data_IF_207161784873
#
_entry.id   IF_207161784873
#
_cell.length_a   1.000
_cell.length_b   1.000
_cell.length_c   1.000
_cell.angle_alpha   90.00
_cell.angle_beta   90.00
_cell.angle_gamma   90.00
#
_symmetry.space_group_name_H-M   'P 1'
#
loop_
_entity.id
_entity.type
_entity.pdbx_description
1 polymer ?
#
# COMPACT_ATOMS: atom_id res chain seq x y z
N UNK A 1 -97.81 27.86 -78.69
CA UNK A 1 -96.42 27.16 -77.62
C UNK A 1 -96.11 27.13 -76.23
N UNK A 2 -95.49 25.74 -75.71
CA UNK A 2 -95.12 24.83 -76.13
C UNK A 2 -95.47 24.02 -74.82
N UNK A 3 -95.25 22.29 -75.52
CA UNK A 3 -95.68 21.44 -75.00
C UNK A 3 -94.35 20.68 -75.04
N UNK A 4 -93.51 20.31 -74.13
CA UNK A 4 -92.43 19.79 -73.95
C UNK A 4 -92.23 18.91 -73.53
N UNK A 5 -91.60 18.09 -74.68
CA UNK A 5 -91.30 16.39 -73.74
C UNK A 5 -90.42 16.01 -73.09
N UNK A 6 -90.41 16.05 -71.78
CA UNK A 6 -89.06 15.97 -70.71
C UNK A 6 -88.86 14.87 -69.62
N UNK A 7 -90.16 13.73 -70.33
CA UNK A 7 -90.26 12.50 -69.55
C UNK A 7 -89.44 11.46 -70.48
N UNK A 8 -88.64 11.34 -71.05
CA UNK A 8 -87.35 11.25 -71.80
C UNK A 8 -86.30 10.94 -71.41
N UNK A 9 -85.72 12.06 -70.96
CA UNK A 9 -84.70 12.19 -70.12
C UNK A 9 -84.13 12.01 -69.15
N UNK A 10 -85.20 12.11 -68.47
CA UNK A 10 -85.28 11.85 -67.06
C UNK A 10 -84.64 10.58 -66.25
N UNK A 11 -85.67 9.74 -67.13
CA UNK A 11 -85.42 8.04 -66.97
C UNK A 11 -84.31 7.28 -67.75
N UNK A 12 -83.60 8.03 -68.17
CA UNK A 12 -82.32 8.12 -68.79
C UNK A 12 -81.39 8.25 -67.95
N UNK A 13 -81.38 9.30 -67.56
CA UNK A 13 -80.37 10.05 -66.06
C UNK A 13 -80.48 8.97 -65.20
N UNK A 14 -81.89 8.67 -65.06
CA UNK A 14 -81.44 7.70 -63.54
C UNK A 14 -81.22 6.38 -64.05
N UNK A 15 -81.51 6.06 -64.77
CA UNK A 15 -80.83 4.50 -65.99
C UNK A 15 -79.47 4.71 -66.01
N UNK A 16 -79.01 5.54 -66.61
CA UNK A 16 -77.69 6.44 -66.40
C UNK A 16 -76.49 5.81 -65.45
N UNK A 17 -77.31 6.98 -63.94
CA UNK A 17 -77.25 6.92 -62.23
C UNK A 17 -77.17 5.46 -61.92
N UNK A 18 -78.18 4.89 -62.10
CA UNK A 18 -77.94 3.08 -61.47
C UNK A 18 -76.80 2.46 -62.45
N UNK A 19 -76.47 2.52 -63.66
CA UNK A 19 -75.51 1.82 -64.04
C UNK A 19 -74.25 2.39 -63.44
N UNK A 20 -73.98 3.64 -63.26
CA UNK A 20 -72.75 4.02 -62.86
C UNK A 20 -72.93 3.38 -61.38
N UNK A 21 -73.62 3.84 -60.43
CA UNK A 21 -74.15 3.37 -58.98
C UNK A 21 -73.63 1.43 -59.19
N UNK A 22 -74.62 0.91 -60.15
CA UNK A 22 -73.92 -0.84 -60.29
C UNK A 22 -72.73 -1.13 -61.09
N UNK A 23 -72.42 -0.36 -61.31
CA UNK A 23 -70.37 -0.34 -61.76
C UNK A 23 -69.71 -0.12 -60.67
N UNK A 24 -69.36 1.19 -59.93
CA UNK A 24 -69.22 1.61 -58.83
C UNK A 24 -69.19 0.54 -57.24
N UNK A 25 -70.21 0.20 -57.40
CA UNK A 25 -70.75 -0.78 -56.08
C UNK A 25 -69.64 -1.66 -55.86
N UNK A 26 -69.56 -2.97 -56.72
CA UNK A 26 -68.83 -3.68 -56.99
C UNK A 26 -67.10 -3.46 -56.88
N UNK A 27 -66.84 -2.10 -57.37
CA UNK A 27 -65.78 -1.27 -57.20
C UNK A 27 -64.97 -1.47 -55.70
N UNK A 28 -66.18 -0.43 -55.42
CA UNK A 28 -66.24 0.12 -53.94
C UNK A 28 -66.16 -1.24 -52.49
N UNK A 29 -67.04 -2.27 -52.71
CA UNK A 29 -66.89 -3.17 -52.27
C UNK A 29 -65.60 -3.99 -51.94
N UNK A 30 -64.88 -4.49 -53.50
CA UNK A 30 -63.84 -4.93 -53.52
C UNK A 30 -62.49 -3.96 -52.87
N UNK A 31 -62.91 -3.04 -52.86
CA UNK A 31 -61.69 -1.83 -52.09
C UNK A 31 -61.73 -1.74 -50.52
N UNK A 32 -63.03 -1.93 -50.14
CA UNK A 32 -63.14 -2.23 -48.67
C UNK A 32 -63.17 -3.03 -48.32
N UNK A 33 -63.30 -4.54 -49.52
CA UNK A 33 -62.55 -5.97 -48.76
C UNK A 33 -60.88 -6.23 -48.96
N UNK A 34 -60.48 -5.38 -49.81
CA UNK A 34 -59.23 -5.01 -49.65
C UNK A 34 -58.17 -4.46 -48.56
N UNK A 35 -59.09 -3.24 -48.17
CA UNK A 35 -58.39 -2.72 -47.23
C UNK A 35 -59.06 -3.01 -45.55
N UNK A 36 -60.17 -4.19 -45.65
CA UNK A 36 -60.00 -4.76 -44.31
C UNK A 36 -59.07 -5.98 -44.35
N UNK A 37 -58.94 -6.44 -45.51
CA UNK A 37 -57.79 -7.26 -45.40
C UNK A 37 -56.56 -7.19 -44.76
N UNK A 38 -56.03 -5.77 -45.76
CA UNK A 38 -54.74 -5.63 -45.36
C UNK A 38 -54.50 -4.59 -44.45
N UNK A 39 -55.81 -4.59 -43.58
CA UNK A 39 -55.56 -4.19 -41.68
C UNK A 39 -55.43 -5.50 -41.28
N UNK A 40 -56.12 -6.63 -41.59
CA UNK A 40 -55.94 -8.08 -40.74
C UNK A 40 -54.57 -8.37 -41.14
N UNK A 41 -54.00 -8.49 -42.10
CA UNK A 41 -52.44 -8.78 -42.42
C UNK A 41 -51.44 -7.66 -41.47
N UNK A 42 -51.57 -6.66 -41.38
CA UNK A 42 -51.10 -5.60 -40.58
C UNK A 42 -51.17 -6.15 -39.12
N UNK A 43 -52.42 -6.02 -38.37
CA UNK A 43 -52.75 -6.85 -37.39
C UNK A 43 -51.92 -8.12 -37.05
N UNK A 44 -51.94 -8.98 -38.55
CA UNK A 44 -51.00 -9.77 -38.05
C UNK A 44 -49.65 -10.55 -37.89
N UNK A 45 -49.49 -9.11 -38.60
CA UNK A 45 -47.76 -8.54 -38.47
C UNK A 45 -47.45 -8.10 -36.88
N UNK A 46 -48.01 -7.15 -36.87
CA UNK A 46 -48.05 -6.21 -35.31
C UNK A 46 -47.70 -7.94 -34.19
N UNK A 47 -49.03 -8.73 -34.39
CA UNK A 47 -48.92 -9.63 -33.43
C UNK A 47 -47.53 -10.62 -33.37
N UNK A 48 -47.34 -10.82 -34.53
CA UNK A 48 -46.10 -11.96 -34.58
C UNK A 48 -44.99 -11.85 -33.80
N UNK A 49 -44.51 -9.77 -34.07
CA UNK A 49 -43.33 -9.05 -33.99
C UNK A 49 -43.28 -9.27 -32.53
N UNK A 50 -44.13 -8.95 -31.94
CA UNK A 50 -44.80 -9.18 -30.58
C UNK A 50 -44.31 -10.33 -30.18
N UNK A 51 -44.80 -11.39 -30.57
CA UNK A 51 -44.41 -13.10 -29.84
C UNK A 51 -42.48 -13.17 -30.42
N UNK A 52 -42.03 -12.54 -31.19
CA UNK A 52 -40.92 -12.67 -32.20
C UNK A 52 -39.87 -11.85 -30.92
N UNK A 53 -40.69 -10.63 -30.65
CA UNK A 53 -39.92 -10.02 -29.81
C UNK A 53 -39.43 -10.23 -28.31
N UNK A 54 -40.62 -11.14 -28.08
CA UNK A 54 -40.14 -11.74 -27.03
C UNK A 54 -39.18 -13.67 -26.91
N UNK A 55 -39.41 -13.75 -28.15
CA UNK A 55 -38.74 -14.83 -28.38
C UNK A 55 -37.57 -14.67 -28.54
N UNK A 56 -37.09 -13.36 -28.85
CA UNK A 56 -35.43 -12.89 -28.71
C UNK A 56 -34.75 -13.06 -27.83
N UNK A 57 -35.50 -12.08 -27.02
CA UNK A 57 -35.32 -11.75 -25.43
C UNK A 57 -34.98 -13.24 -24.48
N UNK A 58 -36.10 -14.29 -24.73
CA UNK A 58 -35.99 -15.66 -23.98
C UNK A 58 -34.69 -16.04 -24.33
N UNK A 59 -34.74 -15.89 -25.57
CA UNK A 59 -32.99 -16.71 -26.23
C UNK A 59 -31.64 -15.91 -26.16
N UNK A 60 -31.85 -14.74 -26.08
CA UNK A 60 -30.90 -14.06 -25.28
C UNK A 60 -30.74 -14.26 -23.89
N UNK A 61 -31.50 -14.06 -23.35
CA UNK A 61 -31.19 -14.14 -21.41
C UNK A 61 -30.76 -15.70 -21.47
N UNK A 62 -31.23 -16.92 -21.97
CA UNK A 62 -30.90 -17.99 -21.94
C UNK A 62 -30.04 -18.77 -22.77
N UNK A 63 -28.96 -18.21 -23.43
CA UNK A 63 -28.20 -18.17 -24.84
C UNK A 63 -27.27 -19.25 -24.40
N UNK A 64 -26.78 -19.11 -23.13
CA UNK A 64 -25.38 -20.04 -22.44
C UNK A 64 -26.07 -21.31 -21.87
N UNK A 65 -27.32 -21.36 -21.66
CA UNK A 65 -28.13 -22.35 -21.36
C UNK A 65 -28.20 -23.43 -22.46
N UNK A 66 -28.89 -22.80 -24.08
CA UNK A 66 -29.06 -23.21 -25.01
C UNK A 66 -28.23 -23.21 -25.81
N UNK A 67 -26.99 -23.31 -25.62
CA UNK A 67 -25.51 -23.51 -26.40
C UNK A 67 -24.88 -24.61 -25.66
N UNK A 68 -25.39 -25.17 -24.14
CA UNK A 68 -25.01 -26.01 -23.96
C UNK A 68 -26.04 -27.40 -23.62
N UNK A 69 -27.06 -27.13 -24.00
CA UNK A 69 -28.66 -28.02 -24.10
C UNK A 69 -28.56 -28.85 -25.59
N UNK A 70 -29.29 -29.99 -25.64
CA UNK A 70 -29.53 -30.71 -27.02
C UNK A 70 -30.42 -29.68 -27.55
N UNK A 71 -29.72 -29.68 -28.87
CA UNK A 71 -30.27 -28.96 -30.09
C UNK A 71 -31.00 -29.60 -31.09
N UNK A 72 -32.00 -29.73 -31.86
CA UNK A 72 -32.80 -28.50 -31.82
C UNK A 72 -33.95 -28.63 -30.82
N UNK A 73 -34.20 -27.72 -29.81
CA UNK A 73 -35.09 -27.12 -29.22
C UNK A 73 -36.00 -26.06 -29.37
N UNK A 74 -37.49 -26.31 -28.68
CA UNK A 74 -38.38 -25.43 -28.80
C UNK A 74 -39.25 -24.58 -27.97
N UNK A 75 -40.03 -23.64 -27.60
CA UNK A 75 -40.79 -23.07 -26.90
C UNK A 75 -41.84 -22.76 -27.78
N UNK A 76 -42.98 -22.38 -26.72
CA UNK A 76 -44.16 -22.04 -27.75
C UNK A 76 -44.50 -20.90 -26.89
N UNK A 77 -45.57 -19.65 -26.99
CA UNK A 77 -46.27 -18.57 -26.69
C UNK A 77 -46.76 -18.67 -25.07
N UNK A 78 -46.99 -19.96 -24.82
CA UNK A 78 -47.48 -20.31 -23.17
C UNK A 78 -46.17 -20.06 -22.20
N UNK A 79 -45.14 -20.83 -23.30
CA UNK A 79 -43.85 -21.34 -22.05
C UNK A 79 -43.16 -19.52 -21.94
N UNK A 80 -43.67 -19.01 -23.04
CA UNK A 80 -42.86 -17.02 -22.80
C UNK A 80 -43.57 -16.76 -21.62
N UNK A 81 -45.20 -16.85 -21.87
CA UNK A 81 -46.11 -16.27 -20.70
C UNK A 81 -46.17 -17.12 -19.11
N UNK A 82 -45.32 -18.04 -19.36
CA UNK A 82 -44.97 -18.47 -17.64
C UNK A 82 -44.06 -18.17 -17.34
N UNK A 83 -42.96 -17.86 -18.14
CA UNK A 83 -41.55 -16.82 -17.74
C UNK A 83 -41.68 -15.90 -17.83
N UNK A 84 -42.51 -15.18 -17.96
CA UNK A 84 -43.10 -13.13 -17.72
C UNK A 84 -42.21 -12.65 -18.86
N UNK A 85 -41.92 -13.41 -20.22
CA UNK A 85 -40.88 -12.87 -21.40
C UNK A 85 -42.51 -11.84 -22.51
N UNK A 86 -43.78 -12.51 -22.46
CA UNK A 86 -44.98 -12.24 -22.95
C UNK A 86 -45.73 -11.72 -21.84
N UNK A 87 -46.42 -11.33 -22.29
CA UNK A 87 -47.69 -10.64 -21.08
C UNK A 87 -48.70 -12.06 -20.89
N UNK A 88 -49.24 -11.98 -19.69
CA UNK A 88 -50.34 -12.58 -19.73
C UNK A 88 -52.38 -11.44 -20.32
N UNK A 89 -52.55 -13.10 -21.14
CA UNK A 89 -53.58 -12.54 -22.31
C UNK A 89 -53.68 -11.99 -23.62
N UNK A 90 -51.72 -12.70 -23.91
CA UNK A 90 -51.77 -12.94 -25.21
C UNK A 90 -52.37 -14.29 -25.76
N UNK A 91 -53.06 -13.58 -26.74
CA UNK A 91 -53.90 -15.12 -27.24
C UNK A 91 -53.67 -15.73 -28.93
N UNK A 92 -54.79 -16.00 -29.70
CA UNK A 92 -54.57 -16.02 -30.97
C UNK A 92 -54.21 -15.03 -32.04
N UNK A 93 -53.61 -14.77 -33.18
CA UNK A 93 -53.44 -13.66 -33.99
C UNK A 93 -55.35 -13.72 -34.77
N UNK A 94 -55.18 -12.28 -35.43
CA UNK A 94 -56.53 -12.34 -35.65
C UNK A 94 -56.91 -13.20 -36.94
N UNK A 95 -55.87 -14.44 -37.20
CA UNK A 95 -56.11 -15.78 -37.84
C UNK A 95 -56.56 -16.91 -37.19
N UNK A 96 -56.37 -16.84 -35.70
CA UNK A 96 -56.84 -17.66 -34.94
C UNK A 96 -55.23 -18.67 -34.53
N UNK A 97 -54.38 -17.79 -35.44
CA UNK A 97 -53.22 -18.63 -34.83
C UNK A 97 -52.23 -18.10 -33.98
N UNK A 98 -51.65 -19.46 -33.33
CA UNK A 98 -50.39 -19.17 -32.40
C UNK A 98 -49.18 -19.07 -32.59
N UNK A 99 -47.61 -19.58 -31.90
CA UNK A 99 -46.69 -19.50 -32.58
C UNK A 99 -45.73 -20.60 -31.63
N UNK A 100 -44.61 -20.89 -32.60
CA UNK A 100 -43.95 -22.22 -32.24
C UNK A 100 -42.56 -21.51 -32.28
N UNK A 101 -41.55 -21.44 -31.56
CA UNK A 101 -39.87 -21.30 -32.13
C UNK A 101 -39.55 -22.22 -32.06
N UNK A 102 -38.71 -22.79 -32.68
CA UNK A 102 -37.48 -23.80 -32.89
C UNK A 102 -36.02 -22.85 -32.78
N UNK A 103 -35.06 -23.20 -31.89
CA UNK A 103 -34.07 -23.13 -32.26
C UNK A 103 -32.65 -24.26 -32.98
N UNK A 104 -31.84 -23.91 -33.24
CA UNK A 104 -30.85 -24.56 -33.84
C UNK A 104 -29.60 -24.33 -33.98
N UNK A 105 -28.72 -25.07 -34.09
CA UNK A 105 -27.14 -24.42 -34.11
C UNK A 105 -26.65 -24.38 -35.58
N UNK A 106 -26.43 -23.12 -35.99
CA UNK A 106 -25.93 -23.03 -37.12
C UNK A 106 -24.13 -24.08 -37.17
N UNK A 107 -24.34 -24.58 -37.97
CA UNK A 107 -23.19 -25.66 -38.35
C UNK A 107 -21.83 -25.11 -38.74
N UNK A 108 -21.91 -23.95 -39.41
CA UNK A 108 -21.01 -23.42 -40.01
C UNK A 108 -20.08 -22.02 -39.00
N UNK A 109 -21.27 -21.92 -38.39
CA UNK A 109 -20.88 -20.18 -37.61
C UNK A 109 -20.94 -20.97 -36.09
N UNK A 110 -21.38 -22.23 -35.34
CA UNK A 110 -21.76 -22.50 -34.24
C UNK A 110 -22.62 -21.55 -33.68
N UNK A 111 -23.49 -20.30 -33.92
CA UNK A 111 -24.19 -19.45 -33.65
C UNK A 111 -25.66 -19.72 -33.24
N UNK A 112 -26.60 -19.57 -32.36
CA UNK A 112 -28.01 -20.27 -32.39
C UNK A 112 -28.49 -19.30 -33.78
N UNK A 113 -29.16 -19.98 -34.89
CA UNK A 113 -30.56 -19.42 -34.89
C UNK A 113 -31.67 -19.88 -34.78
N UNK A 114 -32.83 -19.03 -34.74
CA UNK A 114 -34.01 -19.37 -34.21
C UNK A 114 -35.32 -19.38 -35.54
N UNK A 115 -36.12 -20.06 -35.80
CA UNK A 115 -37.24 -19.94 -36.76
C UNK A 115 -38.04 -19.95 -36.12
N UNK A 116 -39.39 -18.91 -36.28
CA UNK A 116 -40.77 -19.03 -35.67
C UNK A 116 -41.82 -19.25 -36.63
N UNK A 117 -42.67 -20.41 -36.06
CA UNK A 117 -44.12 -20.57 -37.36
C UNK A 117 -44.88 -20.17 -36.15
N UNK A 118 -46.01 -19.35 -37.02
CA UNK A 118 -47.60 -19.71 -36.68
C UNK A 118 -47.97 -20.83 -36.74
N UNK A 119 -49.27 -21.59 -35.91
CA UNK A 119 -49.63 -22.64 -36.23
C UNK A 119 -50.88 -22.80 -35.56
N UNK A 120 -51.76 -23.58 -36.24
CA UNK A 120 -53.32 -23.66 -35.95
C UNK A 120 -53.91 -22.51 -36.44
N UNK A 121 -55.53 -22.24 -36.29
CA UNK A 121 -55.99 -21.36 -36.88
C UNK A 121 -56.50 -21.16 -38.55
N UNK A 122 -57.13 -20.47 -38.43
CA UNK A 122 -57.27 -20.42 -40.47
C UNK A 122 -55.72 -19.86 -41.31
N UNK A 123 -55.80 -20.43 -42.74
CA UNK A 123 -54.65 -20.74 -43.46
C UNK A 123 -54.90 -19.30 -44.14
N UNK A 124 -53.78 -18.47 -43.27
CA UNK A 124 -53.56 -16.80 -44.32
C UNK A 124 -53.51 -17.43 -46.10
N UNK A 125 -53.98 -16.30 -46.93
CA UNK A 125 -53.99 -16.54 -48.42
C UNK A 125 -52.56 -16.29 -48.69
N UNK A 126 -51.82 -16.40 -49.80
CA UNK A 126 -50.65 -16.43 -50.12
C UNK A 126 -50.29 -15.49 -50.13
N UNK A 127 -51.16 -14.08 -51.03
CA UNK A 127 -50.76 -12.69 -50.89
C UNK A 127 -50.78 -12.10 -49.81
N UNK A 128 -51.87 -12.53 -48.92
CA UNK A 128 -51.34 -12.10 -47.48
C UNK A 128 -50.56 -12.24 -46.95
N UNK A 129 -49.72 -13.54 -46.42
CA UNK A 129 -48.70 -14.36 -46.01
C UNK A 129 -47.39 -12.84 -46.89
N UNK A 130 -47.43 -12.95 -48.07
CA UNK A 130 -46.04 -11.73 -48.64
C UNK A 130 -46.46 -10.45 -48.05
N UNK A 131 -47.77 -9.83 -47.60
CA UNK A 131 -48.06 -8.72 -47.20
C UNK A 131 -47.67 -8.66 -45.62
N UNK A 132 -48.00 -9.93 -44.79
CA UNK A 132 -47.86 -9.79 -43.62
C UNK A 132 -45.86 -9.80 -43.69
N UNK A 133 -45.63 -10.70 -44.02
CA UNK A 133 -43.95 -11.24 -44.12
C UNK A 133 -43.04 -9.92 -44.45
N UNK A 134 -43.61 -8.70 -45.72
CA UNK A 134 -43.28 -7.70 -45.85
C UNK A 134 -43.29 -6.63 -44.70
N UNK A 135 -44.13 -6.57 -43.66
CA UNK A 135 -44.34 -5.96 -43.07
C UNK A 135 -43.38 -6.05 -41.48
N UNK A 136 -43.25 -7.39 -41.39
CA UNK A 136 -42.76 -7.68 -40.10
C UNK A 136 -40.89 -7.01 -40.03
N UNK A 137 -40.69 -6.58 -38.95
CA UNK A 137 -39.53 -5.86 -38.56
C UNK A 137 -38.39 -7.09 -38.80
N UNK A 138 -37.24 -6.97 -39.75
CA UNK A 138 -36.16 -7.96 -39.76
C UNK A 138 -36.57 -8.90 -40.75
N UNK A 139 -36.34 -10.39 -40.73
CA UNK A 139 -36.40 -11.47 -41.33
C UNK A 139 -37.98 -11.88 -41.15
N UNK A 140 -38.74 -11.38 -41.72
CA UNK A 140 -40.43 -12.07 -42.09
C UNK A 140 -40.35 -12.80 -43.04
N UNK A 141 -41.32 -13.73 -42.83
CA UNK A 141 -41.54 -14.75 -44.25
C UNK A 141 -42.92 -15.52 -44.24
N UNK A 142 -43.09 -16.52 -44.86
CA UNK A 142 -43.84 -17.28 -44.71
C UNK A 142 -43.93 -18.89 -45.11
N UNK A 143 -44.81 -19.66 -44.62
CA UNK A 143 -44.76 -21.45 -45.34
C UNK A 143 -45.06 -20.86 -46.44
N UNK A 144 -44.39 -21.53 -47.19
CA UNK A 144 -44.77 -21.78 -48.70
C UNK A 144 -45.75 -23.48 -49.08
N UNK A 145 -46.48 -23.36 -49.87
CA UNK A 145 -47.13 -25.06 -50.24
C UNK A 145 -45.93 -26.15 -50.15
N UNK A 146 -45.10 -25.83 -50.58
CA UNK A 146 -43.89 -26.56 -50.47
C UNK A 146 -43.43 -27.20 -48.69
N UNK A 147 -43.78 -26.67 -47.67
CA UNK A 147 -44.04 -26.51 -47.07
C UNK A 147 -42.14 -26.29 -46.54
N UNK A 148 -41.60 -24.94 -46.98
CA UNK A 148 -40.45 -24.56 -47.18
C UNK A 148 -41.10 -22.96 -46.27
N UNK A 149 -39.98 -22.59 -45.09
CA UNK A 149 -40.18 -21.18 -44.86
C UNK A 149 -39.24 -20.54 -45.63
N UNK A 150 -40.16 -19.45 -46.49
CA UNK A 150 -39.75 -18.14 -47.34
C UNK A 150 -39.51 -16.76 -46.71
N UNK A 151 -38.90 -16.19 -46.66
CA UNK A 151 -38.74 -14.36 -46.41
C UNK A 151 -39.43 -14.07 -47.80
N UNK A 152 -39.65 -12.24 -47.27
CA UNK A 152 -40.51 -11.98 -47.91
C UNK A 152 -39.74 -11.03 -49.09
N UNK A 153 -40.09 -11.38 -50.10
CA UNK A 153 -39.78 -11.31 -51.94
C UNK A 153 -38.63 -12.61 -51.78
N UNK A 154 -38.41 -13.37 -51.12
CA UNK A 154 -37.61 -14.57 -51.30
C UNK A 154 -36.78 -14.07 -50.75
N UNK A 155 -36.33 -13.15 -50.03
CA UNK A 155 -34.42 -12.78 -49.59
C UNK A 155 -34.37 -13.77 -48.69
N UNK A 156 -34.70 -15.24 -48.35
CA UNK A 156 -33.82 -15.58 -47.57
C UNK A 156 -34.87 -16.96 -47.78
N UNK A 157 -34.78 -18.26 -47.35
CA UNK A 157 -35.41 -19.76 -47.96
C UNK A 157 -34.64 -20.68 -46.23
N UNK A 158 -35.79 -21.35 -45.95
CA UNK A 158 -35.00 -22.34 -44.45
C UNK A 158 -36.15 -23.59 -44.25
N UNK A 159 -36.18 -24.56 -43.96
CA UNK A 159 -36.88 -25.44 -43.40
C UNK A 159 -37.19 -25.68 -42.05
N UNK A 160 -38.24 -26.05 -41.76
CA UNK A 160 -38.74 -25.52 -40.41
C UNK A 160 -38.26 -26.72 -39.62
N UNK A 161 -38.31 -28.12 -40.31
CA UNK A 161 -37.43 -29.58 -39.74
C UNK A 161 -36.09 -29.29 -39.21
N UNK A 162 -35.42 -28.89 -39.70
CA UNK A 162 -33.96 -28.23 -39.15
C UNK A 162 -33.98 -27.60 -38.24
N UNK A 163 -35.24 -27.21 -37.23
CA UNK A 163 -35.33 -26.56 -36.45
C UNK A 163 -36.13 -26.81 -35.36
N UNK A 164 -36.86 -28.48 -35.57
CA UNK A 164 -37.51 -29.33 -34.85
C UNK A 164 -38.85 -28.46 -34.74
N UNK A 165 -39.65 -28.36 -36.16
CA UNK A 165 -40.63 -27.40 -36.29
C UNK A 165 -41.33 -28.37 -37.06
N UNK A 166 -42.60 -28.70 -37.16
CA UNK A 166 -43.95 -29.12 -38.09
C UNK A 166 -44.21 -27.69 -38.56
N UNK A 167 -44.28 -27.18 -39.74
CA UNK A 167 -44.81 -26.11 -39.92
C UNK A 167 -45.43 -25.65 -41.65
N UNK A 168 -46.97 -25.95 -41.30
CA UNK A 168 -48.04 -25.89 -42.48
C UNK A 168 -47.97 -24.17 -43.56
N UNK A 169 -48.17 -24.92 -44.72
CA UNK A 169 -48.46 -23.99 -45.64
C UNK A 169 -50.15 -22.86 -45.37
N UNK A 170 -49.65 -21.14 -45.81
CA UNK A 170 -50.96 -20.64 -44.71
C UNK A 170 -50.71 -19.79 -44.09
N UNK A 171 -49.12 -20.02 -43.36
CA UNK A 171 -48.80 -19.89 -41.92
C UNK A 171 -47.25 -18.95 -41.86
N UNK A 172 -47.42 -17.65 -41.23
CA UNK A 172 -46.41 -17.17 -41.09
C UNK A 172 -44.70 -17.36 -40.75
N UNK A 173 -43.62 -17.33 -40.76
CA UNK A 173 -42.56 -17.51 -40.41
C UNK A 173 -41.79 -16.56 -40.32
N UNK A 174 -40.56 -16.31 -39.11
CA UNK A 174 -39.32 -15.07 -38.98
C UNK A 174 -38.42 -15.77 -38.94
N UNK A 175 -37.29 -15.76 -39.14
CA UNK A 175 -35.86 -16.06 -38.76
C UNK A 175 -35.75 -15.49 -38.29
N UNK A 176 -35.00 -15.93 -36.87
CA UNK A 176 -34.23 -15.01 -36.00
C UNK A 176 -32.44 -15.27 -36.02
N UNK A 177 -31.78 -14.70 -36.20
CA UNK A 177 -29.88 -14.69 -36.43
C UNK A 177 -29.06 -13.93 -36.04
N UNK A 178 -27.90 -14.17 -35.81
CA UNK A 178 -26.93 -13.70 -35.59
C UNK A 178 -26.89 -12.60 -34.24
N UNK A 179 -26.54 -11.54 -34.34
CA UNK A 179 -26.67 -10.63 -32.98
C UNK A 179 -27.73 -10.41 -32.52
N UNK A 180 -28.91 -10.37 -32.98
CA UNK A 180 -30.34 -10.89 -32.31
C UNK A 180 -30.50 -11.68 -31.04
N UNK A 181 -29.57 -12.35 -31.16
CA UNK A 181 -29.93 -13.56 -30.11
C UNK A 181 -28.65 -13.70 -29.18
N UNK A 182 -27.56 -12.97 -29.06
CA UNK A 182 -26.71 -12.49 -28.15
C UNK A 182 -27.02 -11.95 -26.84
N UNK A 183 -26.40 -12.79 -25.84
CA UNK A 183 -26.23 -11.84 -24.81
C UNK A 183 -25.68 -10.35 -24.66
N UNK A 184 -25.90 -9.19 -24.38
CA UNK A 184 -25.64 -8.31 -24.26
C UNK A 184 -24.14 -8.12 -23.06
N UNK A 185 -23.07 -8.49 -23.81
CA UNK A 185 -22.01 -8.35 -23.29
C UNK A 185 -20.77 -7.00 -22.61
N UNK A 186 -22.00 -6.19 -22.72
CA UNK A 186 -21.45 -4.68 -22.75
C UNK A 186 -22.21 -3.86 -21.01
N UNK A 187 -21.11 -4.03 -20.14
CA UNK A 187 -21.40 -3.06 -19.09
C UNK A 187 -21.58 -1.73 -19.42
N UNK A 188 -23.31 -0.94 -19.97
CA UNK A 188 -23.17 0.16 -20.39
C UNK A 188 -24.04 1.37 -18.77
N UNK A 189 -23.39 2.17 -18.42
CA UNK A 189 -23.96 3.00 -17.13
C UNK A 189 -23.77 4.34 -17.54
N UNK A 190 -25.14 5.03 -17.60
CA UNK A 190 -25.29 6.28 -17.75
C UNK A 190 -26.05 6.95 -15.96
N UNK A 191 -25.78 8.24 -15.73
CA UNK A 191 -26.47 8.54 -14.69
C UNK A 191 -27.73 8.94 -14.68
N UNK A 192 -28.65 8.40 -14.12
CA UNK A 192 -30.32 8.37 -13.99
C UNK A 192 -30.92 9.79 -13.40
N UNK A 193 -31.38 10.33 -13.31
CA UNK A 193 -31.31 11.56 -12.23
C UNK A 193 -32.50 11.16 -11.56
N UNK A 194 -32.46 11.44 -10.16
CA UNK A 194 -33.60 11.17 -9.50
C UNK A 194 -33.97 9.53 -8.86
N UNK A 195 -33.17 8.75 -9.63
CA UNK A 195 -33.74 7.16 -9.32
C UNK A 195 -31.80 6.75 -9.30
N UNK A 196 -31.30 7.05 -7.47
CA UNK A 196 -30.40 6.17 -7.39
C UNK A 196 -30.05 5.00 -7.27
N UNK A 197 -31.01 4.31 -6.91
CA UNK A 197 -30.95 2.67 -7.05
C UNK A 197 -30.89 2.12 -8.75
N UNK A 198 -30.73 3.18 -9.70
CA UNK A 198 -30.15 2.65 -10.82
C UNK A 198 -28.84 3.23 -11.51
N UNK A 199 -28.22 3.95 -10.10
CA UNK A 199 -26.89 4.19 -10.00
C UNK A 199 -25.90 3.30 -9.24
N UNK A 200 -26.43 2.21 -8.70
CA UNK A 200 -25.83 1.32 -7.81
C UNK A 200 -25.72 0.49 -8.46
N UNK A 201 -24.73 -0.50 -7.81
CA UNK A 201 -24.24 -2.18 -8.21
C UNK A 201 -24.63 -3.08 -6.77
N UNK A 202 -25.37 -3.62 -7.42
CA UNK A 202 -26.48 -4.78 -6.39
C UNK A 202 -26.01 -6.19 -6.53
N UNK A 203 -24.21 -6.44 -7.16
CA UNK A 203 -23.99 -7.62 -7.13
C UNK A 203 -22.70 -7.18 -7.01
N UNK A 204 -21.20 -8.20 -6.80
CA UNK A 204 -19.91 -7.92 -7.23
C UNK A 204 -19.74 -7.75 -8.59
N UNK A 205 -19.00 -7.29 -9.13
CA UNK A 205 -18.00 -7.27 -10.41
C UNK A 205 -17.23 -7.93 -10.52
N UNK A 206 -16.85 -9.25 -11.07
CA UNK A 206 -15.90 -9.65 -11.08
C UNK A 206 -14.98 -9.80 -12.92
N UNK A 207 -13.74 -8.81 -12.87
CA UNK A 207 -13.15 -8.12 -14.01
C UNK A 207 -11.89 -9.95 -14.68
N UNK A 208 -12.20 -10.84 -14.59
CA UNK A 208 -12.03 -11.43 -14.90
C UNK A 208 -10.15 -11.79 -14.78
N UNK A 209 -9.54 -11.15 -13.86
CA UNK A 209 -7.88 -10.97 -14.36
C UNK A 209 -7.63 -9.23 -15.52
N UNK A 210 -8.85 -8.82 -15.52
CA UNK A 210 -8.81 -7.87 -16.74
C UNK A 210 -8.42 -6.26 -15.79
N UNK A 211 -7.56 -5.01 -16.17
CA UNK A 211 -7.57 -3.84 -16.16
C UNK A 211 -9.00 -2.97 -15.42
N UNK A 212 -8.55 -1.87 -14.48
CA UNK A 212 -9.33 -0.87 -14.58
C UNK A 212 -8.64 0.66 -14.72
N UNK A 213 -8.72 0.85 -16.12
CA UNK A 213 -7.64 1.65 -16.31
C UNK A 213 -8.56 3.32 -16.33
N UNK A 214 -7.89 4.22 -16.18
CA UNK A 214 -8.24 5.65 -15.61
C UNK A 214 -9.42 5.83 -15.12
N UNK A 215 -9.41 5.15 -13.68
CA UNK A 215 -10.74 5.80 -12.60
C UNK A 215 -10.02 6.40 -12.05
N UNK A 216 -11.09 7.49 -11.51
CA UNK A 216 -10.66 8.73 -10.50
C UNK A 216 -10.27 8.12 -9.46
N UNK A 217 -11.61 8.52 -8.37
CA UNK A 217 -11.57 7.78 -7.25
C UNK A 217 -11.96 6.42 -7.08
N UNK A 218 -11.07 5.47 -6.33
CA UNK A 218 -11.60 4.30 -5.57
C UNK A 218 -11.74 4.68 -4.45
N UNK A 219 -12.99 4.75 -3.93
CA UNK A 219 -13.50 4.87 -2.57
C UNK A 219 -14.37 2.99 -2.26
N UNK A 220 -13.46 2.52 -1.22
CA UNK A 220 -14.17 1.13 -0.75
C UNK A 220 -13.36 0.85 1.04
N UNK A 221 -14.21 0.17 1.36
CA UNK A 221 -13.72 -0.30 2.46
C UNK A 221 -12.64 -1.14 3.13
N UNK A 222 -12.55 -1.64 2.02
CA UNK A 222 -11.02 -2.45 2.11
C UNK A 222 -10.64 -3.05 0.75
N UNK A 223 -9.16 -3.06 0.29
CA UNK A 223 -8.39 -3.21 -0.39
C UNK A 223 -7.73 -4.56 -0.26
N UNK A 224 -7.69 -5.65 -1.57
CA UNK A 224 -6.77 -6.69 -1.22
C UNK A 224 -6.28 -6.84 -2.61
N UNK A 225 -4.93 -6.76 -2.51
CA UNK A 225 -4.37 -6.30 -3.58
C UNK A 225 -3.03 -7.96 -3.76
N UNK A 226 -2.87 -8.55 -4.79
CA UNK A 226 -2.14 -9.84 -4.75
C UNK A 226 -0.80 -9.19 -5.34
N UNK A 227 -0.44 -8.15 -5.90
CA UNK A 227 0.88 -7.74 -6.26
C UNK A 227 1.25 -6.45 -5.91
N UNK A 228 2.08 -5.33 -6.43
CA UNK A 228 2.68 -4.61 -5.55
C UNK A 228 1.16 -3.29 -5.74
N UNK A 229 1.87 -1.74 -4.95
CA UNK A 229 0.97 -1.69 -4.88
C UNK A 229 2.30 0.40 -4.88
N UNK A 230 1.88 0.56 -6.86
CA UNK A 230 2.93 2.05 -6.99
C UNK A 230 1.88 3.26 -6.79
N UNK A 231 2.85 4.28 -6.04
CA UNK A 231 2.20 5.52 -6.38
C UNK A 231 3.70 6.34 -6.90
N UNK A 232 2.88 7.35 -8.53
CA UNK A 232 4.03 7.68 -9.36
C UNK A 232 4.34 9.35 -8.50
N UNK A 233 3.27 10.16 -8.09
CA UNK A 233 3.05 10.83 -7.45
C UNK A 233 2.60 11.12 -6.49
N UNK A 234 1.81 10.32 -6.04
CA UNK A 234 1.10 10.45 -4.23
C UNK A 234 1.30 9.93 -3.40
N UNK A 235 1.04 10.17 -1.87
CA UNK A 235 1.49 9.28 -0.52
C UNK A 235 0.78 8.72 -0.85
N UNK A 236 1.44 7.56 0.48
CA UNK A 236 0.76 6.47 0.76
C UNK A 236 0.13 6.63 2.37
N UNK A 237 -0.87 6.84 2.20
CA UNK A 237 -1.98 7.95 3.55
C UNK A 237 -2.68 6.86 4.07
N UNK A 238 -2.10 6.53 5.66
CA UNK A 238 -3.18 5.68 6.83
C UNK A 238 -3.65 6.71 7.76
N UNK A 239 -4.49 6.54 8.40
CA UNK A 239 -5.25 7.17 9.18
C UNK A 239 -5.11 6.50 10.89
N UNK A 240 -5.70 6.79 11.90
CA UNK A 240 -5.78 6.48 13.26
C UNK A 240 -4.65 6.13 13.41
N UNK A 241 -4.38 4.55 14.45
CA UNK A 241 -3.50 4.23 15.24
C UNK A 241 -2.97 3.04 13.93
N UNK A 242 -3.14 2.94 13.08
CA UNK A 242 -2.66 1.83 12.11
C UNK A 242 -1.79 2.53 11.09
N UNK A 243 -1.00 1.50 10.08
CA UNK A 243 0.35 1.54 9.31
C UNK A 243 0.73 0.16 8.29
N UNK A 244 1.59 0.07 8.05
CA UNK A 244 1.77 -1.23 7.22
C UNK A 244 2.20 -2.41 8.08
N UNK A 245 1.76 -3.75 8.08
CA UNK A 245 2.22 -4.71 8.24
C UNK A 245 1.86 -5.59 7.51
N UNK A 246 3.31 -6.63 7.79
CA UNK A 246 3.26 -7.89 6.81
C UNK A 246 2.68 -9.07 8.40
N UNK A 247 1.52 -9.48 7.65
CA UNK A 247 0.75 -10.38 8.53
C UNK A 247 1.19 -11.77 8.80
N UNK A 248 2.23 -12.22 7.53
CA UNK A 248 2.98 -13.60 7.81
C UNK A 248 4.17 -13.81 8.85
N UNK A 249 4.77 -12.18 8.57
CA UNK A 249 5.66 -12.11 9.52
C UNK A 249 5.51 -11.72 11.20
N UNK A 250 4.41 -10.66 10.74
CA UNK A 250 3.88 -10.27 12.13
C UNK A 250 4.25 -8.60 12.72
N UNK A 251 5.66 -8.64 11.22
CA UNK A 251 6.38 -7.08 11.40
C UNK A 251 5.42 -6.10 10.61
N UNK A 252 6.46 -4.35 11.11
CA UNK A 252 5.80 -3.20 10.23
C UNK A 252 6.13 -2.25 11.05
N UNK A 253 5.46 -1.09 10.21
CA UNK A 253 5.43 -0.14 11.30
C UNK A 253 3.76 0.99 11.35
N UNK A 254 3.77 1.57 12.59
CA UNK A 254 2.72 1.81 13.01
C UNK A 254 3.01 3.07 14.11
N UNK A 255 1.96 3.92 14.13
CA UNK A 255 2.24 5.38 14.81
C UNK A 255 0.93 5.24 15.29
N UNK A 256 1.02 5.16 16.88
CA UNK A 256 0.12 5.28 17.89
C UNK A 256 -0.18 6.47 18.80
N UNK A 257 0.29 7.62 18.14
CA UNK A 257 0.60 8.64 19.11
C UNK A 257 1.29 9.98 17.90
N UNK A 258 1.17 10.93 18.09
CA UNK A 258 1.99 12.15 17.31
C UNK A 258 3.40 12.63 17.20
N UNK A 259 3.64 12.07 18.49
CA UNK A 259 5.64 11.71 18.39
C UNK A 259 6.31 10.51 17.69
N UNK A 260 5.51 9.31 17.75
CA UNK A 260 6.88 8.17 17.59
C UNK A 260 6.26 7.30 16.71
N UNK A 261 7.36 6.94 15.54
CA UNK A 261 7.08 5.30 14.71
C UNK A 261 6.86 4.34 15.79
N UNK A 262 6.32 3.34 15.41
CA UNK A 262 6.80 2.03 16.36
C UNK A 262 6.97 1.02 15.14
N UNK A 263 8.25 -0.11 15.44
CA UNK A 263 8.21 -1.19 14.75
C UNK A 263 6.70 -2.32 15.26
N UNK A 264 6.21 -2.88 14.64
CA UNK A 264 5.48 -3.70 14.83
C UNK A 264 5.56 -4.96 15.44
N UNK A 265 4.96 -5.29 16.88
CA UNK A 265 5.19 -6.84 17.92
C UNK A 265 6.76 -5.93 18.49
N UNK A 266 7.32 -4.78 18.49
CA UNK A 266 8.72 -4.83 19.09
C UNK A 266 9.87 -5.27 18.09
N UNK A 267 9.24 -5.68 17.33
CA UNK A 267 10.58 -6.38 16.16
C UNK A 267 11.50 -5.01 15.60
N UNK A 268 12.67 -5.70 15.73
CA UNK A 268 13.85 -4.52 15.49
C UNK A 268 13.81 -4.26 13.67
N UNK A 269 14.57 -3.11 13.36
CA UNK A 269 15.16 -2.72 12.24
C UNK A 269 16.22 -2.96 12.00
N UNK A 270 16.79 -3.79 11.06
CA UNK A 270 18.08 -4.27 10.42
C UNK A 270 17.89 -3.81 9.07
N UNK A 271 19.68 -3.19 8.89
CA UNK A 271 19.90 -2.35 7.59
C UNK A 271 21.34 -3.08 7.11
N UNK A 272 21.44 -3.15 5.88
CA UNK A 272 22.61 -3.57 5.62
C UNK A 272 23.56 -1.95 5.64
N UNK A 273 22.83 -0.97 5.04
CA UNK A 273 23.11 0.53 5.27
C UNK A 273 22.98 1.45 6.47
N UNK A 274 22.99 2.57 6.29
CA UNK A 274 22.83 3.41 7.79
C UNK A 274 21.07 4.12 7.58
N UNK A 275 20.94 4.03 8.97
CA UNK A 275 19.92 4.54 9.72
C UNK A 275 20.26 6.53 9.58
N UNK A 276 19.77 6.97 8.91
CA UNK A 276 20.22 8.86 9.37
C UNK A 276 18.43 8.89 10.41
N UNK A 277 18.57 8.81 11.37
CA UNK A 277 17.08 9.78 12.26
C UNK A 277 17.74 10.73 12.84
N UNK A 278 16.65 11.73 13.30
CA UNK A 278 16.79 12.68 14.06
C UNK A 278 17.22 11.99 15.84
N UNK A 279 16.66 12.77 17.05
CA UNK A 279 16.38 12.31 18.02
C UNK A 279 16.00 10.72 18.41
N UNK A 280 16.93 9.43 18.61
CA UNK A 280 16.07 8.44 18.83
C UNK A 280 16.01 8.94 20.69
N UNK A 281 15.09 9.02 20.83
CA UNK A 281 14.36 9.33 22.26
C UNK A 281 13.85 8.09 22.95
N UNK A 282 13.94 7.26 23.75
CA UNK A 282 13.29 6.08 25.02
C UNK A 282 13.58 4.78 24.93
N UNK A 283 15.21 4.71 24.79
CA UNK A 283 15.92 3.16 24.28
C UNK A 283 17.46 3.24 24.64
N UNK A 284 17.87 1.55 24.19
CA UNK A 284 19.26 1.61 23.78
C UNK A 284 19.56 1.48 22.46
N UNK A 285 20.47 2.61 21.75
CA UNK A 285 21.31 2.19 20.68
C UNK A 285 21.91 1.04 20.36
N UNK A 286 21.41 -0.15 20.34
CA UNK A 286 23.02 -1.60 20.48
C UNK A 286 23.25 -1.39 18.88
N UNK A 287 24.71 -1.54 18.63
CA UNK A 287 25.26 -1.96 17.23
C UNK A 287 26.14 -3.39 17.65
N UNK A 288 25.79 -3.82 16.88
CA UNK A 288 26.63 -5.63 16.76
C UNK A 288 27.91 -5.24 16.05
N UNK A 289 28.30 -4.09 15.68
CA UNK A 289 29.50 -3.50 15.07
C UNK A 289 30.01 -1.93 15.54
N UNK A 290 30.30 -1.19 14.93
CA UNK A 290 31.08 0.05 15.43
C UNK A 290 29.80 0.90 15.61
N UNK A 291 30.05 1.58 16.77
CA UNK A 291 29.11 3.64 16.70
C UNK A 291 29.85 4.60 16.27
N UNK A 292 29.51 4.55 14.96
CA UNK A 292 30.34 6.44 14.68
C UNK A 292 29.49 6.96 14.87
N UNK A 293 30.20 8.58 14.78
CA UNK A 293 29.61 9.93 14.58
C UNK A 293 30.75 10.53 13.92
N UNK A 294 30.42 11.54 12.89
CA UNK A 294 30.66 12.44 12.33
C UNK A 294 31.11 13.67 12.93
N UNK A 295 30.66 14.42 14.03
CA UNK A 295 31.38 14.96 14.69
C UNK A 295 31.59 14.79 16.36
N UNK A 296 31.09 14.52 17.10
CA UNK A 296 30.76 14.34 18.43
C UNK A 296 30.02 13.48 18.84
N UNK A 297 30.48 12.56 19.91
CA UNK A 297 29.05 11.57 20.85
C UNK A 297 29.30 12.42 22.24
N UNK A 298 27.64 12.56 22.11
CA UNK A 298 27.48 13.55 23.27
C UNK A 298 26.68 12.48 24.57
N UNK A 299 27.27 12.67 25.35
CA UNK A 299 27.09 11.60 26.41
C UNK A 299 25.98 12.74 27.46
N UNK A 300 25.28 12.49 27.73
CA UNK A 300 23.79 13.45 28.44
C UNK A 300 23.74 13.07 29.77
N UNK A 301 24.21 11.94 30.43
CA UNK A 301 24.09 11.51 32.06
C UNK A 301 25.52 11.48 32.18
N UNK A 302 25.41 12.42 33.54
CA UNK A 302 26.74 12.29 34.37
C UNK A 302 27.04 11.15 35.77
N UNK A 303 27.75 11.16 35.74
CA UNK A 303 28.58 9.95 36.27
C UNK A 303 29.48 10.54 37.32
N UNK A 304 29.14 10.23 38.40
CA UNK A 304 30.49 10.48 39.24
C UNK A 304 31.55 9.26 39.81
N UNK A 305 32.64 9.83 39.94
CA UNK A 305 33.77 8.97 39.95
C UNK A 305 34.09 8.06 41.92
N UNK A 306 33.93 6.79 41.64
CA UNK A 306 34.24 6.05 42.71
C UNK A 306 32.54 5.33 43.32
N UNK A 307 31.71 6.13 41.91
CA UNK A 307 30.29 5.55 42.96
C UNK A 307 29.78 4.22 41.72
N UNK A 308 29.29 3.18 42.45
CA UNK A 308 28.61 2.10 41.39
C UNK A 308 28.56 2.15 40.13
N UNK A 309 28.89 1.25 39.98
CA UNK A 309 28.01 1.12 37.88
C UNK A 309 27.93 -0.09 37.66
N UNK A 310 27.16 -0.79 36.78
CA UNK A 310 26.95 -1.85 35.87
C UNK A 310 26.67 -1.68 34.55
N UNK A 311 26.73 -2.89 33.91
CA UNK A 311 27.77 -3.83 33.57
C UNK A 311 29.17 -3.03 33.61
N UNK A 312 30.25 -3.59 33.62
CA UNK A 312 31.54 -3.30 33.20
C UNK A 312 32.09 -2.53 31.85
N UNK A 313 32.45 -1.86 31.31
CA UNK A 313 32.51 -1.21 30.25
C UNK A 313 31.88 -0.25 29.55
N UNK A 314 31.03 0.61 30.55
CA UNK A 314 30.25 1.66 30.36
C UNK A 314 30.93 2.83 30.27
N UNK A 315 30.77 3.83 29.15
CA UNK A 315 31.54 4.59 28.61
C UNK A 315 30.71 6.05 29.82
N UNK A 316 31.05 7.04 30.16
CA UNK A 316 30.01 8.03 30.83
C UNK A 316 30.98 9.11 31.05
N UNK A 317 30.72 10.49 31.63
CA UNK A 317 30.86 11.62 31.84
C UNK A 317 30.83 11.91 33.12
N UNK A 318 32.10 12.89 33.78
CA UNK A 318 31.70 13.23 35.42
C UNK A 318 30.51 14.89 34.76
N UNK A 319 30.46 15.67 35.60
CA UNK A 319 29.87 17.14 35.57
C UNK A 319 30.58 18.06 34.71
N UNK A 320 31.60 17.99 34.26
CA UNK A 320 32.91 18.84 34.08
C UNK A 320 33.01 18.28 32.67
N UNK A 321 32.55 17.08 32.44
CA UNK A 321 32.78 16.59 31.16
C UNK A 321 34.07 15.33 30.68
N UNK A 322 34.63 15.16 32.23
CA UNK A 322 35.92 14.36 31.95
C UNK A 322 35.33 12.67 31.79
N UNK A 323 35.91 11.83 30.62
CA UNK A 323 35.68 10.61 30.55
C UNK A 323 35.75 9.65 31.64
N UNK A 324 34.70 8.91 31.86
CA UNK A 324 34.65 8.21 32.95
C UNK A 324 34.40 6.71 32.64
N UNK A 325 34.78 5.62 32.78
CA UNK A 325 34.88 4.66 32.26
C UNK A 325 34.09 3.27 33.35
N UNK A 326 33.33 2.56 33.34
CA UNK A 326 32.63 1.70 34.25
C UNK A 326 33.95 0.43 34.71
N UNK A 327 34.40 0.54 35.82
CA UNK A 327 35.55 -0.43 35.83
C UNK A 327 35.34 -1.42 37.14
N UNK A 328 35.07 -2.39 37.37
CA UNK A 328 35.18 -3.24 38.52
C UNK A 328 33.76 -2.74 39.60
N UNK A 329 32.63 -3.08 39.00
CA UNK A 329 31.44 -1.83 39.34
C UNK A 329 32.36 -0.80 40.08
N UNK A 330 32.81 -0.09 39.22
CA UNK A 330 32.94 1.64 39.74
C UNK A 330 33.25 2.64 39.00
N UNK A 331 32.85 3.71 38.67
CA UNK A 331 32.93 4.78 38.08
C UNK A 331 34.38 5.15 38.08
N UNK A 332 35.15 5.03 37.35
CA UNK A 332 36.94 5.27 37.18
C UNK A 332 37.58 6.33 36.31
N UNK A 333 38.02 7.53 36.70
CA UNK A 333 38.59 8.25 35.76
C UNK A 333 39.99 7.97 34.72
N UNK A 334 40.40 8.45 33.85
CA UNK A 334 41.67 8.11 33.32
C UNK A 334 42.62 9.33 34.35
N UNK A 335 43.21 8.08 35.27
CA UNK A 335 44.43 9.13 36.13
C UNK A 335 45.74 8.22 35.97
N UNK A 336 46.86 9.31 34.76
CA UNK A 336 48.03 9.03 34.64
C UNK A 336 48.82 9.06 35.65
N UNK A 337 48.10 9.39 37.01
CA UNK A 337 49.51 9.97 37.90
C UNK A 337 48.62 9.75 39.09
N UNK A 338 48.94 8.72 40.28
CA UNK A 338 48.16 8.68 41.94
C UNK A 338 48.26 10.24 42.13
N UNK A 339 46.84 10.69 43.22
CA UNK A 339 46.33 11.56 43.83
C UNK A 339 47.84 11.52 44.96
N UNK A 340 48.54 12.64 45.30
CA UNK A 340 49.14 12.86 46.25
C UNK A 340 50.98 12.46 46.07
N UNK A 341 50.77 11.90 44.63
CA UNK A 341 52.69 11.77 44.58
C UNK A 341 52.72 13.03 43.62
N UNK A 342 54.60 13.49 44.47
CA UNK A 342 55.23 14.90 44.21
C UNK A 342 55.28 14.55 42.57
N UNK A 343 55.22 15.53 42.07
CA UNK A 343 55.91 15.46 40.61
C UNK A 343 56.37 16.81 40.41
N UNK A 344 57.93 16.74 39.60
CA UNK A 344 58.41 17.71 39.36
C UNK A 344 57.69 18.51 37.97
N UNK A 345 57.61 20.38 38.46
CA UNK A 345 56.96 20.80 37.75
C UNK A 345 57.71 22.39 37.49
N UNK A 346 58.21 22.40 36.03
CA UNK A 346 59.35 22.98 35.59
C UNK A 346 58.77 25.07 35.68
N UNK A 347 57.68 25.31 36.19
CA UNK A 347 57.26 26.55 36.24
C UNK A 347 57.06 27.27 37.67
N UNK A 348 57.14 28.19 37.85
CA UNK A 348 56.52 29.08 39.37
C UNK A 348 55.15 28.56 39.45
N UNK A 349 54.16 28.37 38.18
CA UNK A 349 53.05 28.50 38.77
C UNK A 349 52.25 27.19 38.69
N UNK A 350 51.74 26.33 39.47
CA UNK A 350 51.06 24.94 38.97
C UNK A 350 49.78 24.66 37.79
N UNK A 351 49.94 24.23 37.35
CA UNK A 351 48.15 24.38 36.19
C UNK A 351 47.37 23.96 37.66
N UNK A 352 46.07 24.14 36.90
CA UNK A 352 44.84 24.11 37.66
C UNK A 352 44.66 22.55 38.16
N UNK A 353 44.39 22.24 39.30
CA UNK A 353 43.75 21.37 39.91
C UNK A 353 45.23 20.46 41.03
N UNK A 354 46.63 21.07 40.74
CA UNK A 354 47.31 20.68 41.78
C UNK A 354 47.46 21.85 42.23
N UNK A 355 48.55 21.43 43.44
CA UNK A 355 49.02 21.94 44.53
C UNK A 355 50.43 22.29 44.73
N UNK A 356 50.93 23.41 45.24
CA UNK A 356 52.56 22.92 45.46
C UNK A 356 52.83 22.75 46.46
N UNK A 357 53.96 21.75 46.77
CA UNK A 357 54.06 21.38 47.90
C UNK A 357 55.27 21.89 48.77
N UNK A 358 54.79 23.34 49.36
CA UNK A 358 55.56 24.34 49.73
C UNK A 358 55.06 24.36 51.50
N UNK A 359 54.48 23.47 52.20
CA UNK A 359 53.98 22.86 53.56
C UNK A 359 52.75 23.53 53.96
N UNK A 360 52.07 24.06 52.60
CA UNK A 360 50.58 24.82 53.04
C UNK A 360 49.65 23.55 53.18
N UNK A 361 48.20 23.99 54.21
CA UNK A 361 47.58 23.19 54.73
C UNK A 361 46.15 22.98 53.44
N UNK A 362 45.46 22.37 53.16
CA UNK A 362 44.48 22.30 52.22
C UNK A 362 42.86 21.53 53.14
N UNK A 363 42.29 21.79 52.32
CA UNK A 363 40.82 21.33 52.63
C UNK A 363 40.41 19.92 52.50
N UNK A 364 40.48 19.33 53.55
CA UNK A 364 40.36 17.80 53.16
C UNK A 364 38.64 17.22 52.51
N UNK A 365 38.11 18.29 52.76
CA UNK A 365 36.77 17.90 52.13
C UNK A 365 36.57 18.12 50.51
N UNK A 366 37.10 19.08 50.27
CA UNK A 366 37.59 19.30 48.90
C UNK A 366 38.51 18.59 48.29
N UNK A 367 39.43 17.67 49.09
CA UNK A 367 40.73 16.80 48.59
C UNK A 367 40.30 15.35 49.52
N UNK A 368 39.41 14.98 49.40
CA UNK A 368 39.87 13.75 50.36
C UNK A 368 40.55 12.54 49.70
N UNK A 369 40.42 12.57 48.77
CA UNK A 369 41.56 11.20 48.33
C UNK A 369 43.01 12.44 48.27
N UNK A 370 43.62 13.48 48.27
CA UNK A 370 44.64 13.72 48.80
C UNK A 370 44.76 14.08 50.02
N UNK A 371 43.91 13.56 50.88
CA UNK A 371 43.89 13.59 52.43
C UNK A 371 43.95 12.17 52.51
N UNK A 372 43.79 10.68 52.03
CA UNK A 372 44.14 9.74 52.28
C UNK A 372 45.75 9.55 51.77
N UNK A 373 46.48 10.32 51.00
CA UNK A 373 47.43 10.39 50.95
C UNK A 373 48.55 11.17 51.78
N UNK A 374 48.59 12.24 52.84
CA UNK A 374 47.86 13.35 54.00
C UNK A 374 47.34 13.24 54.54
N UNK A 375 47.34 12.40 55.57
CA UNK A 375 46.21 12.68 56.56
C UNK A 375 46.20 14.02 57.30
N UNK A 376 47.37 14.61 57.54
CA UNK A 376 47.37 15.61 58.06
C UNK A 376 46.79 16.93 57.35
N UNK A 377 46.50 17.14 56.20
CA UNK A 377 45.37 18.21 55.74
C UNK A 377 46.68 18.92 55.00
N UNK A 378 48.01 18.49 55.00
CA UNK A 378 49.12 19.64 54.94
C UNK A 378 50.12 18.90 54.29
N UNK A 379 50.39 19.83 52.95
CA UNK A 379 51.75 19.09 52.34
C UNK A 379 52.79 19.30 52.81
N UNK A 380 54.05 18.39 52.83
CA UNK A 380 55.58 18.40 52.93
C UNK A 380 55.58 19.92 52.30
N UNK A 381 56.84 20.29 53.07
CA UNK A 381 57.84 21.44 52.32
C UNK A 381 58.75 21.34 51.35
N UNK A 382 58.76 20.72 50.35
CA UNK A 382 59.96 20.23 49.34
C UNK A 382 61.01 21.47 48.70
N UNK A 383 60.52 22.37 49.22
CA UNK A 383 61.36 23.56 48.40
C UNK A 383 63.09 23.14 49.06
N UNK A 384 63.85 23.13 47.84
CA UNK A 384 65.37 23.14 48.13
C UNK A 384 65.95 21.75 48.89
N UNK A 385 64.86 20.59 48.66
CA UNK A 385 64.86 18.91 49.60
C UNK A 385 65.02 18.26 48.14
N UNK A 386 65.74 17.23 48.54
CA UNK A 386 66.24 15.92 47.38
C UNK A 386 64.89 15.16 48.30
N UNK A 387 64.14 14.70 47.13
CA UNK A 387 63.46 13.31 46.91
C UNK A 387 64.69 12.16 47.36
N UNK A 388 64.12 11.24 48.27
CA UNK A 388 65.27 9.91 47.69
C UNK A 388 63.99 8.87 48.34
N UNK A 389 64.40 7.22 47.76
CA UNK A 389 63.78 5.81 47.92
C UNK A 389 63.62 5.90 49.73
N UNK A 390 62.40 5.34 50.07
CA UNK A 390 62.74 5.03 51.33
C UNK A 390 63.16 3.31 51.43
N UNK A 391 63.74 3.58 52.41
CA UNK A 391 64.72 2.20 52.43
C UNK A 391 63.75 0.77 52.86
N UNK A 392 62.92 0.76 53.57
CA UNK A 392 61.98 -0.31 53.63
C UNK A 392 62.60 -1.28 54.70
N UNK A 393 63.60 -1.28 54.98
CA UNK A 393 64.11 -2.61 55.64
C UNK A 393 65.44 -3.45 54.21
N UNK A 394 66.06 -2.66 53.31
CA UNK A 394 66.85 -3.02 52.78
C UNK A 394 68.21 -2.69 53.53
N UNK A 395 68.53 -2.00 54.44
CA UNK A 395 69.92 -1.62 55.60
C UNK A 395 70.49 -1.25 54.40
N UNK A 396 70.49 -0.32 53.85
CA UNK A 396 71.00 0.74 53.10
C UNK A 396 71.11 1.60 53.78
N UNK A 397 69.99 2.03 54.37
CA UNK A 397 69.87 3.42 55.93
C UNK A 397 69.85 2.61 56.77
N UNK A 398 71.17 3.74 57.73
CA UNK A 398 71.32 3.23 59.11
C UNK A 398 71.02 4.08 60.14
N UNK A 399 69.92 4.96 59.60
CA UNK A 399 69.44 6.22 60.41
C UNK A 399 67.97 5.50 61.36
N UNK A 400 68.17 4.78 62.83
CA UNK A 400 66.97 4.51 63.11
C UNK A 400 65.76 5.20 62.96
N UNK A 401 65.34 6.51 62.79
CA UNK A 401 64.53 7.65 63.13
C UNK A 401 64.02 8.04 62.00
N UNK A 402 64.27 7.00 60.81
CA UNK A 402 64.53 8.00 59.48
C UNK A 402 62.98 6.90 58.98
N UNK A 403 61.92 7.77 58.55
CA UNK A 403 60.45 7.14 57.89
C UNK A 403 60.00 7.75 57.03
N UNK A 404 58.97 7.62 55.99
CA UNK A 404 58.10 7.91 55.39
C UNK A 404 57.79 9.46 55.68
N UNK A 405 58.14 10.42 54.53
CA UNK A 405 58.44 11.57 54.77
C UNK A 405 59.34 12.52 55.96
N UNK A 406 60.35 11.87 56.23
CA UNK A 406 60.97 12.48 57.20
C UNK A 406 62.21 13.24 56.72
N UNK A 407 62.34 14.60 57.22
CA UNK A 407 63.38 15.29 57.11
C UNK A 407 64.45 14.83 57.20
N UNK A 408 65.69 14.97 56.58
CA UNK A 408 67.42 14.55 56.43
C UNK A 408 68.26 15.73 56.09
N UNK A 409 68.93 16.28 57.42
CA UNK A 409 69.76 17.40 57.06
C UNK A 409 70.80 17.05 56.51
N UNK A 410 71.76 17.79 55.71
CA UNK A 410 72.78 17.65 54.97
C UNK A 410 74.14 16.90 56.07
N UNK A 411 74.50 15.34 55.41
CA UNK A 411 75.59 14.68 55.79
C UNK A 411 76.77 14.81 55.53
N UNK A 412 77.24 16.11 55.03
CA UNK A 412 78.43 16.67 54.80
C UNK A 412 79.71 16.19 55.69
N UNK A 413 80.20 14.48 55.41
CA UNK A 413 80.83 14.59 56.36
C UNK A 413 82.37 15.16 56.29
N UNK A 414 83.00 16.37 56.29
CA UNK A 414 83.85 17.00 55.86
C UNK A 414 84.35 17.68 57.57
N UNK A 415 85.23 16.78 58.59
CA UNK A 415 86.02 17.11 59.36
C UNK A 415 87.41 17.37 59.24
N UNK A 416 87.69 18.93 59.82
CA UNK A 416 89.37 19.36 58.96
C UNK A 416 90.49 18.27 60.03
N UNK A 417 91.24 17.53 59.41
CA UNK A 417 92.25 16.64 60.54
C UNK A 417 93.25 17.47 60.22
N UNK A 418 94.34 17.59 61.11
CA UNK A 418 95.45 18.47 61.31
C UNK A 418 96.49 17.32 60.67
N UNK A 419 96.48 17.39 59.32
CA UNK A 419 97.08 16.53 58.08
C UNK A 419 97.06 16.71 56.95
N UNK A 420 95.54 17.39 56.11
CA UNK A 420 95.48 17.71 54.99
C UNK A 420 95.08 16.63 54.11
N UNK A 421 94.12 15.53 54.49
CA UNK A 421 93.71 14.49 53.86
C UNK A 421 91.87 14.08 54.13
N UNK A 422 91.17 14.74 53.11
CA UNK A 422 89.89 14.70 53.67
C UNK A 422 89.49 12.84 52.84
N UNK A 423 88.84 12.30 53.77
CA UNK A 423 88.13 10.59 53.41
C UNK A 423 86.93 11.29 53.10
N UNK A 424 86.34 11.39 52.12
CA UNK A 424 84.89 11.31 51.80
C UNK A 424 84.65 10.26 51.00
N UNK A 425 83.49 9.75 51.07
CA UNK A 425 82.94 8.31 50.15
C UNK A 425 82.24 8.57 49.10
N UNK A 426 82.68 9.82 47.65
CA UNK A 426 82.49 9.80 46.79
C UNK A 426 83.02 10.58 45.60
N UNK A 427 83.31 9.20 44.69
CA UNK A 427 84.36 9.45 43.31
C UNK A 427 83.73 10.16 42.44
N UNK A 428 84.35 11.48 42.41
CA UNK A 428 83.66 12.52 41.36
C UNK A 428 83.33 13.91 41.69
N UNK A 429 83.52 14.13 43.05
CA UNK A 429 83.37 15.56 43.87
C UNK A 429 84.75 16.52 43.55
N UNK A 430 84.69 17.46 42.81
CA UNK A 430 85.97 18.46 42.88
C UNK A 430 86.30 18.58 44.08
N UNK A 431 87.43 18.58 44.49
CA UNK A 431 88.39 18.58 45.79
C UNK A 431 88.45 20.14 46.38
N UNK A 432 88.60 20.89 47.39
CA UNK A 432 88.61 21.68 48.08
C UNK A 432 89.94 22.50 47.61
N UNK A 433 90.09 24.23 47.61
CA UNK A 433 90.97 24.91 47.82
C UNK A 433 90.91 25.88 48.60
N UNK A 434 91.79 26.47 49.67
CA UNK A 434 91.22 27.46 50.28
C UNK A 434 91.44 28.45 49.27
N UNK A 435 90.15 29.54 49.72
CA UNK A 435 90.22 30.91 48.73
C UNK A 435 88.75 30.87 47.74
N UNK A 436 88.40 29.52 47.20
CA UNK A 436 87.46 29.47 46.34
C UNK A 436 85.73 29.69 46.54
N UNK A 437 84.83 30.09 45.59
CA UNK A 437 83.77 30.46 45.70
C UNK A 437 82.50 29.09 45.54
N UNK A 438 83.42 28.15 44.83
CA UNK A 438 82.25 27.34 44.28
C UNK A 438 81.92 26.18 44.99
N UNK A 439 80.34 26.07 44.49
CA UNK A 439 79.62 25.59 45.34
C UNK A 439 80.21 23.44 45.36
N UNK A 440 80.35 22.94 46.45
CA UNK A 440 80.45 21.58 45.92
C UNK A 440 79.17 20.65 46.18
N UNK A 441 77.91 21.50 45.95
CA UNK A 441 76.72 20.17 45.40
C UNK A 441 76.88 19.41 44.31
N UNK A 442 75.76 18.23 44.55
CA UNK A 442 75.87 17.74 42.88
C UNK A 442 75.02 18.72 41.84
N UNK A 443 75.68 18.39 40.67
CA UNK A 443 74.72 19.82 39.44
C UNK A 443 73.26 19.01 39.63
N UNK A 444 72.59 20.25 40.11
CA UNK A 444 71.01 20.04 39.93
C UNK A 444 70.22 21.24 39.10
N UNK A 445 69.11 20.92 38.94
CA UNK A 445 68.32 21.59 38.47
C UNK A 445 66.71 21.57 39.09
N UNK A 446 66.58 23.38 39.56
CA UNK A 446 65.42 23.13 40.38
C UNK A 446 64.27 23.18 39.42
N UNK A 447 63.38 22.18 40.02
CA UNK A 447 61.99 21.95 39.90
C UNK A 447 60.98 22.28 40.77
N UNK A 448 59.61 23.27 40.82
CA UNK A 448 59.08 22.56 41.92
C UNK A 448 58.12 21.28 42.03
N UNK A 449 57.90 21.24 43.05
CA UNK A 449 57.03 19.79 43.36
C UNK A 449 56.05 20.29 43.69
N UNK A 450 54.86 19.69 42.44
CA UNK A 450 53.25 19.93 42.70
C UNK A 450 52.92 18.68 43.09
N UNK A 451 51.92 18.39 43.09
CA UNK A 451 50.54 17.39 43.75
C UNK A 451 49.60 16.93 43.12
N UNK A 452 48.83 16.56 42.24
CA UNK A 452 47.61 16.38 42.21
C UNK A 452 46.38 16.89 42.96
N UNK A 453 45.22 17.92 43.26
CA UNK A 453 44.79 17.83 44.07
C UNK A 453 43.71 17.10 44.34
N UNK A 454 43.42 16.76 42.79
CA UNK A 454 41.74 16.20 42.58
C UNK A 454 41.61 15.58 41.27
#
# INVERSE_FOLDING_TARGET
MQKDDDKGFVLFEILAGLIVIGIATPMIYSEIENWLNEQLYQSAAYHADAYNTAARNYIADNNARLHSGSLPANFTADDLIRQGYLKQGFNHSPFGQSYITGIRRNQTTGRLEALTCSTGGQNIKEDGLRSVAGQLPGLGGYIGKNGTATGAFGAWTDKPGDYGLTCSAGHIAVVMTGDDLQESDRLYRFQVPGRPELNQMHTAINMGGNDINNAGNLNGQKATVKGDITSEDGWLITRNNKGWMNTTHGGGFTMTDSQWIRAVNNKGITTDGEIKGGKVSGGTIRSDGRLSTGEYLQLEKTATAGTSCSPDGLVGRDSKGAILSCQSGMWAGFESYPVGSPIPWPSATPPQGYLVMNGQSFSCSRYPQLARAYPGCKLPDLRGVFIRGWDNGRGLDGDRNRHLLSYQADQSGVYHERGGWLKGHHSGMPYWAQGSTTEMRPKNIAFNYIVKAS
#
